data_IF_169175054224
#
_entry.id   IF_169175054224
#
_cell.length_a   1.000
_cell.length_b   1.000
_cell.length_c   1.000
_cell.angle_alpha   90.00
_cell.angle_beta   90.00
_cell.angle_gamma   90.00
#
_symmetry.space_group_name_H-M   'P 1'
#
loop_
_entity.id
_entity.type
_entity.pdbx_description
1 polymer ?
#
# COMPACT_ATOMS: atom_id res chain seq x y z
N UNK A 1 -12.58 -12.88 -13.57
CA UNK A 1 -11.97 -13.01 -12.06
C UNK A 1 -12.33 -14.25 -11.98
N UNK A 2 -12.01 -15.10 -11.21
CA UNK A 2 -12.41 -16.49 -11.02
C UNK A 2 -13.28 -16.28 -9.05
N UNK A 3 -14.03 -16.52 -8.74
CA UNK A 3 -14.59 -16.25 -7.18
C UNK A 3 -13.37 -16.69 -6.17
N UNK A 4 -12.95 -17.23 -6.29
CA UNK A 4 -11.65 -17.36 -5.20
C UNK A 4 -10.70 -16.06 -4.98
N UNK A 5 -9.94 -15.77 -6.38
CA UNK A 5 -9.33 -14.36 -6.20
C UNK A 5 -9.91 -13.29 -5.55
N UNK A 6 -11.41 -12.95 -6.04
CA UNK A 6 -12.21 -11.72 -5.45
C UNK A 6 -12.37 -11.93 -4.21
N UNK A 7 -12.17 -13.47 -3.83
CA UNK A 7 -12.35 -13.75 -1.92
C UNK A 7 -11.63 -13.43 -1.14
N UNK A 8 -10.24 -13.68 -1.78
CA UNK A 8 -9.04 -13.31 -1.37
C UNK A 8 -8.72 -11.84 -1.23
N UNK A 9 -8.72 -11.03 -2.12
CA UNK A 9 -8.77 -9.83 -2.27
C UNK A 9 -9.71 -8.85 -1.36
N UNK A 10 -11.22 -9.06 -1.16
CA UNK A 10 -11.86 -8.27 -0.52
C UNK A 10 -11.62 -8.86 0.54
N UNK A 11 -11.14 -10.29 1.37
CA UNK A 11 -10.94 -10.69 2.58
C UNK A 11 -9.72 -9.67 3.42
N UNK A 12 -8.67 -9.22 2.19
CA UNK A 12 -7.49 -8.80 2.32
C UNK A 12 -8.12 -7.00 3.01
N UNK A 13 -8.90 -6.73 1.78
CA UNK A 13 -9.09 -4.95 2.06
C UNK A 13 -8.97 -4.57 3.65
N UNK A 14 -10.19 -4.76 4.60
CA UNK A 14 -10.48 -4.80 6.07
C UNK A 14 -8.79 -5.23 6.83
N UNK A 15 -8.28 -5.95 6.44
CA UNK A 15 -7.12 -5.98 7.42
C UNK A 15 -5.97 -4.78 7.02
N UNK A 16 -5.83 -4.44 6.08
CA UNK A 16 -4.88 -3.56 5.09
C UNK A 16 -5.30 -2.29 5.51
N UNK A 17 -6.67 -1.74 5.71
CA UNK A 17 -7.69 -0.52 5.89
C UNK A 17 -7.49 -0.60 7.49
N UNK A 18 -7.70 -1.39 8.56
CA UNK A 18 -7.33 -1.39 9.81
C UNK A 18 -5.81 -1.16 10.02
N UNK A 19 -5.09 -1.36 9.46
CA UNK A 19 -3.03 -1.58 9.90
C UNK A 19 -3.15 -0.16 9.25
N UNK A 20 -3.64 0.67 7.90
CA UNK A 20 -3.30 1.86 7.85
C UNK A 20 -3.65 2.97 8.60
N UNK A 21 -4.64 2.33 8.89
CA UNK A 21 -5.37 3.64 10.10
C UNK A 21 -4.72 3.68 11.27
N UNK A 22 -4.41 2.45 11.72
CA UNK A 22 -3.25 2.47 12.97
C UNK A 22 -1.81 3.12 12.89
N UNK A 23 -1.00 2.74 11.57
CA UNK A 23 0.45 3.27 11.56
C UNK A 23 0.18 4.38 10.98
N UNK A 24 -0.87 5.35 10.53
CA UNK A 24 -1.21 6.64 10.50
C UNK A 24 -1.46 7.35 11.66
N UNK A 25 -2.05 6.71 12.63
CA UNK A 25 -2.90 7.33 13.82
C UNK A 25 -1.40 6.89 14.93
N UNK A 26 -0.30 6.31 14.70
CA UNK A 26 0.89 6.08 15.24
C UNK A 26 1.99 7.38 14.76
N UNK A 27 1.89 7.51 13.90
CA UNK A 27 2.81 8.37 12.84
C UNK A 27 2.34 9.92 13.44
N UNK A 28 1.29 10.60 13.47
CA UNK A 28 0.63 11.26 13.88
C UNK A 28 0.84 11.80 15.54
N UNK A 29 0.92 10.55 15.86
CA UNK A 29 1.30 10.71 18.02
C UNK A 29 2.57 10.56 17.30
N UNK A 30 3.79 10.66 16.74
CA UNK A 30 5.30 11.13 16.73
C UNK A 30 5.10 12.19 16.21
N UNK A 31 4.44 12.70 15.21
CA UNK A 31 4.54 14.18 14.96
C UNK A 31 3.08 14.50 14.36
N UNK A 32 2.64 15.59 15.67
CA UNK A 32 1.39 16.28 15.51
C UNK A 32 0.56 16.43 14.29
N UNK A 33 1.81 17.43 13.57
CA UNK A 33 1.51 18.26 12.69
C UNK A 33 1.38 17.54 11.15
N UNK A 34 0.69 16.79 11.38
CA UNK A 34 0.63 15.66 9.78
C UNK A 34 -0.23 16.15 9.29
N UNK A 35 -0.17 16.27 8.05
CA UNK A 35 -1.35 16.96 6.84
C UNK A 35 -2.63 15.83 6.68
N UNK A 36 -2.10 14.46 6.54
CA UNK A 36 -3.31 12.89 6.83
C UNK A 36 -3.43 12.87 7.68
N UNK A 37 -4.91 12.88 8.40
CA UNK A 37 -5.94 12.14 9.52
C UNK A 37 -5.44 10.64 9.03
N UNK A 38 -5.91 10.15 10.13
CA UNK A 38 -5.68 8.33 9.77
C UNK A 38 -7.05 8.03 9.13
N UNK A 39 -8.40 8.90 9.46
CA UNK A 39 -9.20 8.33 9.11
C UNK A 39 -9.40 8.58 7.72
N UNK A 40 -8.91 9.35 6.88
CA UNK A 40 -8.56 9.67 5.62
C UNK A 40 -7.88 9.21 4.60
N UNK A 41 -6.85 8.64 5.79
CA UNK A 41 -5.96 7.66 4.79
C UNK A 41 -6.24 6.34 4.25
N UNK A 42 -7.48 5.71 5.01
CA UNK A 42 -8.42 4.52 4.41
C UNK A 42 -9.62 5.63 3.51
N UNK A 43 -10.20 6.55 3.68
CA UNK A 43 -11.23 7.13 3.58
C UNK A 43 -11.12 7.54 1.69
N UNK A 44 -9.68 7.78 1.57
CA UNK A 44 -9.41 8.12 0.27
C UNK A 44 -9.43 7.02 -0.81
N UNK A 45 -9.40 5.61 -0.54
CA UNK A 45 -9.70 4.41 -1.62
C UNK A 45 -11.25 4.68 -1.96
N UNK A 46 -11.79 5.22 -1.46
CA UNK A 46 -13.29 4.84 -2.20
C UNK A 46 -13.64 6.50 -2.88
N UNK A 47 -12.85 7.19 -3.40
CA UNK A 47 -13.44 8.14 -3.76
C UNK A 47 -12.29 8.19 -5.12
N UNK A 48 -13.12 7.98 -5.79
CA UNK A 48 -12.04 7.61 -7.42
C UNK A 48 -11.00 8.65 -8.08
N UNK A 49 -11.42 9.77 -7.64
CA UNK A 49 -10.61 10.14 -8.35
C UNK A 49 -9.08 10.64 -7.05
N UNK A 50 -9.28 10.64 -5.95
CA UNK A 50 -8.27 10.85 -5.16
C UNK A 50 -7.89 9.23 -4.47
N UNK A 51 -8.60 8.46 -5.05
CA UNK A 51 -7.83 6.69 -5.00
C UNK A 51 -6.20 6.96 -6.03
N UNK A 52 -6.28 7.38 -6.95
CA UNK A 52 -5.34 7.37 -7.80
C UNK A 52 -3.96 7.90 -6.99
N UNK A 53 -4.09 8.50 -6.12
CA UNK A 53 -3.36 9.29 -5.61
C UNK A 53 -2.93 9.80 -4.06
N UNK A 54 -3.45 10.03 -3.39
CA UNK A 54 -3.83 10.18 -2.32
C UNK A 54 -3.95 8.96 -1.00
N UNK A 55 -3.71 7.66 -1.41
CA UNK A 55 -3.17 6.67 -0.44
C UNK A 55 -1.59 6.97 -0.69
N UNK A 56 -1.10 6.66 -1.84
CA UNK A 56 0.14 6.94 -1.61
C UNK A 56 1.29 8.22 -1.20
N UNK A 57 0.20 9.18 -1.55
CA UNK A 57 0.29 10.62 -0.15
C UNK A 57 0.46 10.34 1.63
N UNK A 58 -0.52 9.62 1.84
CA UNK A 58 -0.57 9.27 3.45
C UNK A 58 0.30 8.04 3.63
N UNK A 59 0.70 6.67 2.80
CA UNK A 59 1.40 6.00 2.91
C UNK A 59 2.95 6.46 2.91
N UNK A 60 3.51 7.53 2.07
CA UNK A 60 4.55 8.01 2.31
C UNK A 60 5.01 9.03 3.46
N UNK A 61 3.99 9.93 3.99
CA UNK A 61 3.88 10.38 5.02
C UNK A 61 4.08 9.74 6.21
N UNK A 62 3.52 8.33 6.41
CA UNK A 62 3.54 7.77 7.51
C UNK A 62 4.81 7.03 7.39
N UNK A 63 5.29 6.56 6.01
CA UNK A 63 6.56 6.20 6.03
C UNK A 63 7.77 7.08 6.32
N UNK A 64 8.01 8.26 5.70
CA UNK A 64 9.08 9.62 6.48
C UNK A 64 8.63 9.63 7.46
N UNK A 65 7.24 9.47 8.10
CA UNK A 65 7.91 10.31 9.94
C UNK A 65 7.97 8.91 10.49
N UNK A 66 7.58 7.98 10.11
CA UNK A 66 7.96 6.49 11.07
C UNK A 66 9.69 6.59 11.03
N UNK A 67 10.40 6.81 9.82
CA UNK A 67 11.78 6.84 9.74
C UNK A 67 12.48 8.10 10.05
N UNK A 68 11.34 9.17 10.25
CA UNK A 68 12.34 10.53 10.61
C UNK A 68 13.59 10.60 11.87
N UNK A 69 12.93 9.41 12.73
CA UNK A 69 14.37 9.24 14.10
C UNK A 69 14.92 8.58 14.05
N UNK A 70 14.93 7.69 12.78
CA UNK A 70 15.80 6.66 12.38
C UNK A 70 17.05 7.35 12.24
N UNK A 71 18.37 6.94 12.52
CA UNK A 71 20.03 7.46 11.68
C UNK A 71 19.88 7.33 10.71
N UNK A 72 20.93 7.90 9.62
CA UNK A 72 20.31 7.82 7.98
C UNK A 72 20.99 6.52 7.67
N UNK A 73 22.01 5.68 8.17
CA UNK A 73 22.47 4.31 7.83
C UNK A 73 21.29 3.42 8.10
N UNK A 74 20.67 3.46 9.21
CA UNK A 74 19.80 2.16 9.34
C UNK A 74 18.41 2.34 8.45
N UNK A 75 18.34 3.69 7.39
CA UNK A 75 17.16 3.67 7.60
C UNK A 75 16.78 3.32 6.22
N UNK A 76 15.44 2.43 6.04
CA UNK A 76 15.04 1.66 5.04
C UNK A 76 15.20 2.65 3.92
N UNK A 77 15.14 1.69 2.33
CA UNK A 77 14.66 2.53 1.00
C UNK A 77 13.26 2.99 1.52
N UNK A 78 13.82 3.75 0.15
CA UNK A 78 12.76 5.39 0.49
C UNK A 78 11.53 5.03 -0.56
N UNK A 79 12.56 4.28 -1.13
CA UNK A 79 11.43 4.07 -2.65
C UNK A 79 9.84 2.90 -2.44
N UNK A 80 10.04 2.07 -0.94
CA UNK A 80 8.90 1.32 -0.59
C UNK A 80 7.30 1.62 -1.11
N UNK A 81 6.86 2.70 -0.28
CA UNK A 81 5.70 3.05 -1.03
C UNK A 81 5.51 3.37 -2.35
N UNK A 82 6.32 4.00 -3.05
CA UNK A 82 6.46 3.77 -4.34
C UNK A 82 6.18 2.97 -5.13
N UNK A 83 6.85 2.04 -4.84
CA UNK A 83 7.06 0.71 -5.21
C UNK A 83 5.48 -0.32 -5.42
N UNK A 84 5.15 -0.06 -4.42
CA UNK A 84 3.98 -0.53 -3.90
C UNK A 84 2.45 -0.02 -4.66
N UNK A 85 2.95 1.48 -5.00
CA UNK A 85 1.72 1.91 -5.76
C UNK A 85 1.72 2.31 -6.99
N UNK A 86 2.98 1.68 -8.05
CA UNK A 86 3.43 1.89 -9.02
C UNK A 86 2.58 0.27 -9.37
N UNK A 87 3.09 -0.57 -8.68
CA UNK A 87 2.71 -1.97 -8.96
C UNK A 87 1.15 -2.29 -9.07
N UNK A 88 0.77 -1.76 -7.93
CA UNK A 88 -0.89 -1.53 -7.76
C UNK A 88 -1.67 -0.98 -9.19
N UNK A 89 -1.27 -0.08 -8.88
CA UNK A 89 -2.04 1.34 -10.55
C UNK A 89 -1.74 0.21 -11.76
N UNK A 90 -0.52 -0.20 -11.72
CA UNK A 90 0.12 -1.37 -13.20
C UNK A 90 -0.48 -2.04 -13.12
N UNK A 91 -0.87 -3.15 -12.28
CA UNK A 91 -1.84 -4.33 -12.21
C UNK A 91 -2.94 -3.77 -12.64
N UNK A 92 -3.84 -2.82 -11.97
CA UNK A 92 -5.26 -2.65 -11.94
C UNK A 92 -5.42 -1.93 -13.67
N UNK A 93 -4.46 -1.32 -13.94
CA UNK A 93 -4.37 -0.90 -15.85
C UNK A 93 -4.23 -2.26 -16.52
N UNK A 94 -3.27 -2.80 -16.19
CA UNK A 94 -2.89 -4.11 -17.03
C UNK A 94 -4.66 -4.87 -17.19
N UNK A 95 -5.07 -5.42 -15.63
CA UNK A 95 -6.39 -6.05 -15.82
C UNK A 95 -7.42 -5.60 -16.45
N UNK A 96 -7.53 -4.03 -16.46
CA UNK A 96 -8.58 -3.71 -17.23
C UNK A 96 -8.64 -3.54 -18.67
N UNK A 97 -7.33 -3.16 -19.26
CA UNK A 97 -6.59 -3.74 -20.50
C UNK A 97 -7.25 -4.94 -20.80
N UNK A 98 -6.88 -6.21 -20.29
CA UNK A 98 -6.94 -7.12 -20.62
C UNK A 98 -8.30 -7.42 -20.81
N UNK A 99 -9.55 -7.05 -19.99
CA UNK A 99 -10.75 -7.07 -19.82
C UNK A 99 -11.37 -6.58 -20.80
N UNK A 100 -11.09 -5.90 -21.27
CA UNK A 100 -11.61 -4.39 -22.80
C UNK A 100 -11.06 -5.16 -23.96
N UNK A 101 -10.20 -5.49 -24.01
CA UNK A 101 -9.48 -6.47 -24.91
C UNK A 101 -9.98 -7.83 -25.47
N UNK A 102 -10.29 -8.69 -24.13
CA UNK A 102 -10.94 -9.76 -24.28
C UNK A 102 -12.65 -9.89 -24.76
N UNK A 103 -13.49 -8.81 -24.37
CA UNK A 103 -14.50 -8.08 -24.88
C UNK A 103 -14.79 -8.20 -26.05
N UNK A 104 -13.68 -6.97 -26.86
CA UNK A 104 -13.85 -6.29 -27.86
C UNK A 104 -13.87 -7.35 -29.20
N UNK A 105 -12.61 -8.10 -29.08
CA UNK A 105 -12.68 -9.35 -30.18
C UNK A 105 -12.29 -10.62 -30.24
N UNK A 106 -12.98 -11.90 -30.42
CA UNK A 106 -12.63 -13.23 -29.94
C UNK A 106 -11.96 -13.81 -31.06
N UNK A 107 -10.82 -13.13 -31.80
CA UNK A 107 -9.63 -13.66 -32.62
C UNK A 107 -8.75 -13.98 -31.36
N UNK A 108 -7.75 -15.29 -31.68
CA UNK A 108 -7.40 -16.26 -31.27
C UNK A 108 -5.85 -15.04 -30.36
N UNK A 109 -5.63 -14.73 -31.89
CA UNK A 109 -4.61 -13.89 -31.34
C UNK A 109 -4.70 -12.69 -30.82
N UNK A 110 -6.26 -11.50 -30.30
CA UNK A 110 -6.51 -11.32 -29.55
C UNK A 110 -6.62 -11.53 -28.42
N UNK A 111 -6.70 -12.64 -28.35
CA UNK A 111 -7.16 -13.39 -26.46
C UNK A 111 -5.67 -13.51 -26.62
N UNK A 112 -4.63 -14.18 -27.09
CA UNK A 112 -3.61 -14.18 -26.34
C UNK A 112 -2.92 -12.76 -25.98
N UNK A 113 -3.27 -11.96 -26.82
CA UNK A 113 -2.70 -10.67 -26.28
C UNK A 113 -3.28 -10.06 -24.84
N UNK A 114 -4.35 -10.51 -24.56
CA UNK A 114 -5.19 -10.18 -23.54
C UNK A 114 -4.59 -11.27 -22.23
N UNK A 115 -4.77 -12.42 -22.55
CA UNK A 115 -3.76 -13.18 -21.61
C UNK A 115 -2.74 -13.12 -21.15
N UNK A 116 -1.64 -12.32 -21.96
CA UNK A 116 -0.40 -11.78 -21.44
C UNK A 116 -0.78 -10.72 -20.81
N UNK A 117 -1.87 -9.40 -20.91
CA UNK A 117 -2.03 -8.56 -20.02
C UNK A 117 -2.66 -8.69 -18.40
N UNK A 118 -3.38 -10.01 -18.40
CA UNK A 118 -3.92 -10.56 -17.49
C UNK A 118 -2.79 -11.50 -16.33
N UNK A 119 -1.83 -11.66 -17.20
CA UNK A 119 -0.28 -11.99 -16.60
C UNK A 119 0.79 -11.19 -15.97
N UNK A 120 0.19 -10.25 -16.40
CA UNK A 120 1.26 -8.93 -15.95
C UNK A 120 0.71 -8.40 -15.19
N UNK A 121 -0.74 -8.11 -14.66
CA UNK A 121 -1.60 -7.85 -13.56
C UNK A 121 -1.33 -8.80 -12.59
N UNK A 122 -0.98 -9.94 -12.93
CA UNK A 122 -1.16 -10.91 -11.28
C UNK A 122 0.43 -10.65 -11.08
N UNK A 123 1.26 -10.94 -11.91
CA UNK A 123 2.74 -10.57 -11.51
C UNK A 123 3.00 -9.25 -10.77
N UNK A 124 1.92 -8.09 -11.25
CA UNK A 124 1.90 -6.28 -10.94
C UNK A 124 1.24 -6.69 -9.54
N UNK A 125 0.24 -7.40 -9.12
CA UNK A 125 -0.57 -7.11 -7.67
C UNK A 125 1.03 -8.42 -6.90
N UNK A 126 1.27 -9.33 -7.12
CA UNK A 126 1.87 -9.88 -6.40
C UNK A 126 3.19 -8.91 -6.00
N UNK A 127 4.16 -8.20 -7.10
CA UNK A 127 5.06 -7.54 -6.21
C UNK A 127 4.14 -5.92 -5.60
N UNK A 128 3.42 -5.74 -6.14
CA UNK A 128 2.62 -4.65 -5.20
C UNK A 128 2.26 -5.34 -3.90
N UNK A 129 1.82 -6.59 -3.22
CA UNK A 129 1.29 -7.25 -2.32
C UNK A 129 2.63 -7.25 -1.33
N UNK A 130 4.03 -7.43 -2.23
CA UNK A 130 5.23 -7.93 -1.50
C UNK A 130 5.94 -6.64 -0.99
N UNK A 131 5.89 -5.25 -2.03
CA UNK A 131 6.19 -3.91 -1.31
C UNK A 131 5.38 -3.92 -0.39
N UNK A 132 3.62 -3.92 -0.11
CA UNK A 132 3.39 -4.02 1.09
C UNK A 132 3.37 -4.35 2.12
N UNK A 133 3.66 -5.82 2.30
CA UNK A 133 4.31 -6.52 3.19
C UNK A 133 5.71 -5.91 3.50
N UNK A 134 6.51 -5.63 3.12
CA UNK A 134 7.57 -4.83 3.45
C UNK A 134 7.20 -3.73 3.95
N UNK A 135 6.75 -2.54 3.72
CA UNK A 135 5.98 -1.12 4.33
C UNK A 135 5.48 -1.41 5.97
N UNK A 136 4.42 -3.23 5.66
CA UNK A 136 3.72 -3.14 6.56
C UNK A 136 4.97 -3.59 7.67
N UNK A 137 5.88 -4.86 7.31
CA UNK A 137 7.04 -5.03 8.49
C UNK A 137 8.01 -3.99 9.01
N UNK A 138 8.44 -2.96 8.27
CA UNK A 138 9.59 -1.96 8.56
C UNK A 138 8.55 -0.89 9.56
N UNK A 139 7.95 -0.49 8.93
CA UNK A 139 7.16 0.64 9.77
C UNK A 139 6.39 0.09 11.36
N UNK A 140 6.02 -1.05 11.29
CA UNK A 140 5.42 -1.55 12.49
C UNK A 140 6.36 -1.71 13.14
N UNK A 141 7.65 -2.31 13.14
CA UNK A 141 8.95 -2.90 13.71
C UNK A 141 9.49 -1.39 14.58
N UNK A 142 10.07 -0.40 13.44
CA UNK A 142 10.05 1.24 13.91
C UNK A 142 9.41 1.69 15.16
N UNK A 143 7.83 1.48 14.51
CA UNK A 143 6.90 2.51 15.62
C UNK A 143 7.12 1.66 16.59
N UNK A 144 7.20 -0.01 16.90
CA UNK A 144 7.30 -0.61 18.11
C UNK A 144 8.68 -0.23 18.70
N UNK A 145 9.44 -0.36 18.10
CA UNK A 145 10.54 -0.01 19.21
C UNK A 145 11.19 1.86 19.61
N UNK A 146 10.02 3.02 18.90
CA UNK A 146 9.97 3.80 19.58
C UNK A 146 9.13 4.02 20.57
N UNK A 147 7.88 3.37 20.87
CA UNK A 147 7.23 3.28 21.93
C UNK A 147 7.88 2.60 22.95
N UNK A 148 8.32 1.50 22.60
CA UNK A 148 9.02 0.76 23.42
C UNK A 148 10.18 1.97 24.85
N UNK A 149 10.90 2.67 23.64
CA UNK A 149 12.08 3.21 24.04
C UNK A 149 11.66 4.95 24.38
N UNK A 150 10.07 5.33 24.12
CA UNK A 150 9.44 6.28 24.97
C UNK A 150 9.05 5.91 26.41
N UNK A 151 8.58 4.60 26.56
CA UNK A 151 8.41 3.77 27.94
C UNK A 151 9.36 3.48 28.83
N UNK A 152 10.63 3.25 28.38
CA UNK A 152 12.01 3.28 29.44
C UNK A 152 11.95 4.19 29.86
N UNK A 153 12.40 5.79 29.19
CA UNK A 153 12.61 7.20 29.23
C UNK A 153 11.81 7.35 30.41
N UNK A 154 10.19 7.16 30.52
CA UNK A 154 9.10 7.70 31.21
C UNK A 154 9.15 7.01 32.62
N UNK A 155 10.24 6.02 32.51
CA UNK A 155 10.20 5.30 33.52
C UNK A 155 11.30 5.02 34.71
N UNK A 156 12.19 5.72 34.04
CA UNK A 156 13.25 6.53 34.51
C UNK A 156 13.50 7.62 35.26
N UNK A 157 12.65 8.70 34.73
CA UNK A 157 12.78 10.09 35.37
C UNK A 157 11.46 9.81 36.53
#
# INVERSE_FOLDING_TARGET
>A
MDAPFLLLFWGAVPFVAVWIHGASSNANALKPDLESSPAWAVAWFFIPVASLWMPYQAMRETWDTTFSTVTKADRPERDYPARWWVFWIGSGVAGFVADQVSKAHHAPAVQTLANCFWLAAVMGSILAAKSLREIIRLVTAAQNATLVDREVHKAAG
#
